data_IF_411579395456
#
_entry.id   IF_411579395456
#
_cell.length_a   1.000
_cell.length_b   1.000
_cell.length_c   1.000
_cell.angle_alpha   90.00
_cell.angle_beta   90.00
_cell.angle_gamma   90.00
#
_symmetry.space_group_name_H-M   'P 1'
#
loop_
_entity.id
_entity.type
_entity.pdbx_description
1 polymer ?
#
# COMPACT_ATOMS: atom_id res chain seq x y z
N UNK A 1 -6.76 6.29 -11.86
CA UNK A 1 -7.47 6.30 -10.62
C UNK A 1 -8.19 7.26 -10.29
N UNK A 2 -7.73 8.90 -9.95
CA UNK A 2 -8.11 9.89 -9.98
C UNK A 2 -9.30 10.65 -11.09
N UNK A 3 -8.63 10.24 -12.54
CA UNK A 3 -9.82 10.96 -13.17
C UNK A 3 -10.42 9.72 -13.91
N UNK A 4 -10.61 8.40 -13.11
CA UNK A 4 -11.94 7.70 -13.09
C UNK A 4 -13.14 7.66 -11.62
N UNK A 5 -13.01 8.84 -11.12
CA UNK A 5 -12.99 8.70 -9.86
C UNK A 5 -13.00 7.93 -8.71
N UNK A 6 -11.94 7.22 -8.89
CA UNK A 6 -11.34 6.30 -7.87
C UNK A 6 -10.66 7.41 -5.93
N UNK A 7 -11.62 6.91 -4.84
CA UNK A 7 -11.06 7.81 -3.71
C UNK A 7 -9.87 7.23 -3.10
N UNK A 8 -9.69 5.69 -3.74
CA UNK A 8 -8.93 5.40 -2.73
C UNK A 8 -7.84 4.44 -3.63
N UNK A 9 -6.56 4.02 -3.67
CA UNK A 9 -6.22 2.97 -4.16
C UNK A 9 -5.09 2.43 -2.63
N UNK A 10 -5.30 0.75 -2.66
CA UNK A 10 -4.64 0.05 -2.21
C UNK A 10 -3.48 -0.75 -2.75
N UNK A 11 -2.76 -1.26 -2.00
CA UNK A 11 -1.80 -2.80 -2.67
C UNK A 11 -1.26 -3.16 -1.33
N UNK A 12 -0.62 -4.27 -1.43
CA UNK A 12 0.02 -5.18 -0.23
C UNK A 12 1.74 -5.67 -1.16
N UNK A 13 2.23 -5.32 0.52
CA UNK A 13 3.47 -5.60 -0.23
C UNK A 13 4.25 -6.23 1.23
N UNK A 14 5.88 -7.08 0.84
CA UNK A 14 6.34 -8.14 1.85
C UNK A 14 7.61 -7.64 2.41
N UNK A 15 8.13 -8.24 3.49
CA UNK A 15 8.83 -7.62 3.86
C UNK A 15 10.71 -7.82 2.85
N UNK A 16 10.45 -8.85 2.33
CA UNK A 16 11.91 -8.65 0.92
C UNK A 16 11.60 -7.47 0.26
N UNK A 17 10.57 -7.02 0.01
CA UNK A 17 10.70 -5.71 -0.90
C UNK A 17 10.38 -4.55 -0.17
N UNK A 18 11.60 -4.02 0.12
CA UNK A 18 12.14 -3.33 1.15
C UNK A 18 12.18 -1.59 0.63
N UNK A 19 13.06 -1.56 -1.12
CA UNK A 19 12.72 -0.57 -1.46
C UNK A 19 11.40 -0.26 -2.40
N UNK A 20 10.38 -1.08 -2.35
CA UNK A 20 9.40 -0.33 -2.77
C UNK A 20 8.67 -0.31 -1.90
N UNK A 21 8.71 -0.93 -0.10
CA UNK A 21 7.87 -0.25 0.77
C UNK A 21 8.30 1.04 1.13
N UNK A 22 9.48 1.74 1.00
CA UNK A 22 10.17 2.87 1.01
C UNK A 22 9.43 3.49 0.40
N UNK A 23 9.48 3.90 -1.28
CA UNK A 23 9.15 4.20 -2.26
C UNK A 23 7.03 4.31 -1.81
N UNK A 24 6.37 3.85 -1.60
CA UNK A 24 4.98 3.55 -1.33
C UNK A 24 5.02 4.78 0.17
N UNK A 25 5.51 4.72 0.80
CA UNK A 25 5.80 5.44 1.79
C UNK A 25 5.82 6.55 1.80
N UNK A 26 6.89 7.42 0.62
CA UNK A 26 7.25 8.16 0.15
C UNK A 26 6.26 8.99 -0.60
N UNK A 27 5.52 8.14 -1.64
CA UNK A 27 4.53 8.26 -2.29
C UNK A 27 2.43 8.91 -1.02
N UNK A 28 2.76 8.83 0.13
CA UNK A 28 1.86 9.09 1.28
C UNK A 28 1.11 8.03 0.94
N UNK A 29 1.76 6.76 0.94
CA UNK A 29 1.11 5.06 1.61
C UNK A 29 0.99 5.18 3.08
N UNK A 30 -0.39 5.05 3.79
CA UNK A 30 0.05 4.61 5.01
C UNK A 30 0.08 2.93 4.91
N UNK A 31 0.97 1.93 5.90
CA UNK A 31 0.42 1.21 5.92
C UNK A 31 -0.84 0.91 7.42
N UNK A 32 -1.54 0.04 7.06
CA UNK A 32 -3.10 0.23 7.33
C UNK A 32 -3.00 -1.02 8.61
N UNK A 33 -2.58 -2.30 8.19
CA UNK A 33 -2.51 -3.60 9.03
C UNK A 33 -1.59 -4.55 8.14
N UNK A 34 -1.12 -5.33 8.70
CA UNK A 34 -0.44 -6.54 8.74
C UNK A 34 -1.62 -7.82 8.37
N UNK A 35 -0.70 -8.49 7.08
CA UNK A 35 -1.63 -9.06 6.37
C UNK A 35 -1.09 -10.74 7.23
N UNK A 36 -2.32 -11.68 6.81
CA UNK A 36 -1.82 -13.09 7.02
C UNK A 36 -0.62 -13.46 6.77
N UNK A 37 0.25 -14.46 7.22
CA UNK A 37 1.98 -14.83 6.39
C UNK A 37 1.78 -15.78 5.03
N UNK A 38 2.06 -14.73 3.72
CA UNK A 38 2.08 -15.76 3.00
C UNK A 38 3.47 -16.53 2.48
N UNK A 39 3.32 -17.76 2.38
CA UNK A 39 4.33 -18.39 2.78
C UNK A 39 5.68 -17.89 3.67
N UNK A 40 5.24 -17.83 4.60
CA UNK A 40 6.05 -17.51 6.00
C UNK A 40 7.04 -16.07 5.47
N UNK A 41 6.21 -15.62 4.29
CA UNK A 41 6.69 -13.77 4.96
C UNK A 41 5.73 -13.23 5.24
N UNK A 42 6.31 -11.62 6.14
CA UNK A 42 5.42 -10.99 6.41
C UNK A 42 4.89 -9.81 5.22
N UNK A 43 3.28 -9.63 5.09
CA UNK A 43 2.59 -8.70 3.92
C UNK A 43 2.30 -7.83 4.59
N UNK A 44 2.49 -6.14 4.16
CA UNK A 44 0.98 -5.42 4.60
C UNK A 44 0.81 -5.02 3.87
N UNK A 45 -0.68 -4.36 4.12
CA UNK A 45 -1.89 -3.55 3.35
C UNK A 45 -1.24 -2.09 3.16
N UNK A 46 -1.18 -1.53 2.14
CA UNK A 46 -0.99 -0.12 2.15
C UNK A 46 -2.07 0.32 1.54
N UNK A 47 -2.52 1.39 1.57
CA UNK A 47 -3.80 2.51 1.68
C UNK A 47 -2.97 4.15 1.13
N UNK A 48 -3.63 4.89 0.10
CA UNK A 48 -3.38 6.43 -0.37
C UNK A 48 -4.80 6.69 -0.16
N UNK A 49 -5.34 7.80 0.44
CA UNK A 49 -6.53 8.28 -0.25
C UNK A 49 -5.98 9.26 -1.24
N UNK A 50 -6.83 9.23 -2.17
CA UNK A 50 -6.53 10.22 -3.25
C UNK A 50 -7.44 11.36 -3.15
N UNK A 51 -7.88 11.79 -2.32
CA UNK A 51 -9.62 12.73 -2.15
C UNK A 51 -9.97 12.97 -2.90
N UNK A 52 -11.50 13.53 -2.81
CA UNK A 52 -12.59 13.82 -3.72
C UNK A 52 -11.68 15.11 -4.76
N UNK A 53 -12.11 15.12 -5.75
CA UNK A 53 -11.80 16.12 -6.92
C UNK A 53 -13.23 16.93 -7.21
#
# INVERSE_FOLDING_TARGET
ARALGESVVALHSSEIMGTARKLYERLGFEQVRELDTIYGKRSWLYKLELGRV
#
